data_IF_730686312335
#
_entry.id   IF_730686312335
#
_cell.length_a   1.000
_cell.length_b   1.000
_cell.length_c   1.000
_cell.angle_alpha   90.00
_cell.angle_beta   90.00
_cell.angle_gamma   90.00
#
_symmetry.space_group_name_H-M   'P 1'
#
loop_
_entity.id
_entity.type
_entity.pdbx_description
1 polymer ?
#
# COMPACT_ATOMS: atom_id res chain seq x y z
N UNK A 1 13.19 20.47 3.27
CA UNK A 1 11.84 19.38 3.22
C UNK A 1 12.18 18.32 1.78
N UNK A 2 12.06 17.52 1.67
CA UNK A 2 12.48 15.89 0.95
C UNK A 2 11.37 15.74 1.01
N UNK A 3 10.67 15.78 -0.61
CA UNK A 3 9.55 14.97 -0.78
C UNK A 3 10.02 13.57 -2.02
N UNK A 4 9.92 12.56 -1.84
CA UNK A 4 10.19 11.49 -3.02
C UNK A 4 9.39 10.37 -2.90
N UNK A 5 9.01 9.20 -3.97
CA UNK A 5 7.86 8.72 -4.21
C UNK A 5 8.88 7.18 -4.86
N UNK A 6 7.94 6.00 -3.85
CA UNK A 6 8.45 4.89 -4.42
C UNK A 6 6.61 4.78 -5.23
N UNK A 7 7.24 3.85 -6.03
CA UNK A 7 6.32 3.38 -7.02
C UNK A 7 6.52 1.58 -7.24
N UNK A 8 5.37 0.43 -7.16
CA UNK A 8 5.49 -0.59 -7.36
C UNK A 8 4.44 -1.61 -7.84
N UNK A 9 4.59 -2.18 -8.59
CA UNK A 9 3.54 -3.39 -9.04
C UNK A 9 3.64 -4.79 -8.22
N UNK A 10 2.28 -4.92 -8.00
CA UNK A 10 2.41 -6.32 -7.57
C UNK A 10 1.20 -6.84 -7.93
N UNK A 11 1.24 -8.42 -8.12
CA UNK A 11 0.47 -9.09 -8.78
C UNK A 11 -0.20 -9.91 -7.62
N UNK A 12 -1.84 -9.72 -7.26
CA UNK A 12 -2.02 -10.94 -6.44
C UNK A 12 -3.46 -11.94 -7.06
N UNK A 13 -3.44 -13.32 -6.94
CA UNK A 13 -4.02 -14.09 -6.92
C UNK A 13 -5.49 -13.75 -6.15
N UNK A 14 -6.77 -14.04 -6.82
CA UNK A 14 -8.16 -14.15 -5.32
C UNK A 14 -7.95 -14.88 -4.65
N UNK A 15 -8.61 -13.99 -3.43
CA UNK A 15 -8.77 -14.67 -2.36
C UNK A 15 -7.38 -14.65 -1.66
N UNK A 16 -5.78 -14.67 -1.99
CA UNK A 16 -4.51 -15.27 -1.67
C UNK A 16 -4.26 -13.31 -1.17
N UNK A 17 -3.16 -13.67 0.01
CA UNK A 17 -2.16 -12.00 0.21
C UNK A 17 -1.00 -12.26 -0.71
N UNK A 18 -1.22 -10.95 -1.20
CA UNK A 18 0.27 -10.38 -1.54
C UNK A 18 1.38 -9.53 -1.13
N UNK A 19 2.36 -9.18 -1.22
CA UNK A 19 3.04 -8.23 -0.07
C UNK A 19 4.29 -7.51 -0.73
N UNK A 20 4.24 -6.38 -1.00
CA UNK A 20 5.66 -5.33 -1.19
C UNK A 20 6.14 -5.14 -0.02
N UNK A 21 7.69 -5.12 -0.23
CA UNK A 21 8.66 -4.73 0.68
C UNK A 21 8.42 -3.34 0.29
N UNK A 22 8.88 -2.27 1.31
CA UNK A 22 9.05 -0.99 1.43
C UNK A 22 10.40 -0.35 2.24
N UNK A 23 10.94 0.19 1.72
CA UNK A 23 12.25 0.71 2.64
C UNK A 23 12.55 1.95 2.83
N UNK A 24 12.16 2.64 4.08
CA UNK A 24 12.14 4.36 3.96
C UNK A 24 12.91 4.39 5.16
N UNK A 25 13.60 5.31 4.68
CA UNK A 25 15.00 5.11 5.53
C UNK A 25 14.33 6.51 6.67
N UNK A 26 13.52 7.10 6.80
CA UNK A 26 12.98 7.68 7.48
C UNK A 26 12.28 8.88 7.22
N UNK A 27 10.53 9.40 7.89
CA UNK A 27 10.12 10.91 7.41
C UNK A 27 8.11 10.42 7.53
N UNK A 28 7.27 11.00 7.26
CA UNK A 28 6.42 10.89 6.98
C UNK A 28 5.56 10.37 5.48
N UNK A 29 4.45 9.42 5.59
CA UNK A 29 4.74 8.62 4.58
C UNK A 29 3.10 10.04 4.37
N UNK A 30 2.52 10.55 3.41
CA UNK A 30 1.39 12.05 2.92
C UNK A 30 0.68 11.32 2.11
N UNK A 31 0.99 10.47 1.44
CA UNK A 31 0.11 9.55 -0.07
C UNK A 31 0.30 8.10 0.12
N UNK A 32 -0.99 7.31 0.19
CA UNK A 32 -0.71 5.81 -0.11
C UNK A 32 -1.85 5.54 -1.61
N UNK A 33 -1.32 5.17 -2.75
CA UNK A 33 -2.14 4.93 -3.31
C UNK A 33 -1.90 3.64 -4.14
N UNK A 34 -3.43 2.88 -4.24
CA UNK A 34 -2.99 1.26 -4.73
C UNK A 34 -4.35 1.57 -5.36
N UNK A 35 -3.77 0.86 -7.13
CA UNK A 35 -5.05 1.13 -7.47
C UNK A 35 -4.64 -0.10 -8.59
N UNK A 36 -6.22 -0.86 -8.19
CA UNK A 36 -6.32 -1.89 -9.11
C UNK A 36 -6.37 -1.87 -11.04
N UNK A 37 -6.28 -2.76 -11.25
CA UNK A 37 -6.37 -2.58 -12.87
C UNK A 37 -7.33 -2.52 -13.48
N UNK A 38 -8.30 -3.24 -12.68
CA UNK A 38 -9.90 -3.65 -13.09
C UNK A 38 -10.51 -2.71 -12.45
N UNK A 39 -11.40 -1.62 -12.55
CA UNK A 39 -11.90 -0.89 -11.97
C UNK A 39 -13.05 -1.68 -10.59
N UNK A 40 -13.71 -2.42 -11.25
CA UNK A 40 -14.33 -3.63 -10.24
C UNK A 40 -14.04 -4.13 -9.24
N UNK A 41 -12.71 -4.55 -9.00
CA UNK A 41 -11.45 -5.20 -8.34
C UNK A 41 -11.73 -5.18 -7.01
N UNK A 42 -12.62 -5.92 -5.81
CA UNK A 42 -12.51 -5.54 -4.67
C UNK A 42 -11.53 -6.03 -3.74
N UNK A 43 -10.48 -5.55 -3.17
CA UNK A 43 -9.43 -5.46 -2.37
C UNK A 43 -9.24 -4.90 -0.91
N UNK A 44 -8.65 -5.59 -0.57
CA UNK A 44 -8.37 -4.70 0.76
C UNK A 44 -6.55 -4.76 1.27
N UNK A 45 -6.28 -4.10 1.56
CA UNK A 45 -4.86 -3.18 1.79
C UNK A 45 -4.54 -2.89 2.99
N UNK A 46 -3.54 -3.18 3.62
CA UNK A 46 -2.81 -2.59 4.89
C UNK A 46 -1.21 -2.44 4.59
N UNK A 47 -0.42 -1.65 5.74
CA UNK A 47 0.82 -1.25 6.18
C UNK A 47 1.15 -2.25 7.03
N UNK A 48 2.35 -2.68 7.43
CA UNK A 48 2.81 -2.94 8.19
C UNK A 48 4.25 -3.27 8.76
N UNK A 49 4.99 -3.00 9.63
CA UNK A 49 6.06 -2.16 10.17
C UNK A 49 6.58 -4.12 10.10
N UNK A 50 7.79 -3.65 10.22
CA UNK A 50 9.15 -4.76 10.50
C UNK A 50 8.84 -6.31 11.11
N UNK A 51 7.91 -5.94 12.66
CA UNK A 51 7.17 -6.75 13.56
C UNK A 51 6.25 -7.51 13.27
N UNK A 52 5.68 -6.88 11.76
CA UNK A 52 4.15 -7.42 11.38
C UNK A 52 3.00 -6.94 12.30
N UNK A 53 3.69 -5.79 12.73
CA UNK A 53 1.97 -4.67 13.51
C UNK A 53 1.38 -3.77 12.42
N UNK A 54 0.08 -3.65 12.32
CA UNK A 54 -0.32 -2.76 11.57
C UNK A 54 -0.29 -1.48 11.46
N UNK A 55 0.08 -1.18 10.98
CA UNK A 55 0.82 0.53 10.77
C UNK A 55 -0.85 1.26 10.62
N UNK A 56 -1.92 0.70 9.25
CA UNK A 56 -2.75 1.15 9.38
C UNK A 56 -3.49 0.26 8.29
N UNK A 57 -4.53 0.16 8.25
CA UNK A 57 -5.49 -0.80 7.70
C UNK A 57 -6.74 -0.24 7.08
N UNK A 58 -6.74 0.03 5.98
CA UNK A 58 -7.66 0.69 4.89
C UNK A 58 -8.83 0.14 4.26
N UNK A 59 -9.37 -1.61 5.54
CA UNK A 59 -10.74 -2.20 4.54
C UNK A 59 -10.21 -2.59 3.22
N UNK A 60 -11.36 -2.62 2.59
CA UNK A 60 -11.95 -3.10 1.55
C UNK A 60 -12.11 -2.07 0.74
N UNK A 61 -11.62 -2.24 -0.61
CA UNK A 61 -12.45 -0.86 -1.19
C UNK A 61 -12.39 -1.78 -2.80
N UNK A 62 -12.89 -0.48 -3.58
CA UNK A 62 -13.52 -1.13 -4.90
C UNK A 62 -12.54 -0.36 -5.97
N UNK A 63 -11.30 -1.10 -6.58
CA UNK A 63 -10.98 -0.27 -7.83
C UNK A 63 -9.40 0.54 -6.79
N UNK A 64 -9.42 1.22 -6.54
CA UNK A 64 -8.63 1.94 -5.91
C UNK A 64 -8.73 2.50 -4.14
N UNK A 65 -7.32 2.65 -3.76
CA UNK A 65 -7.53 3.37 -2.26
C UNK A 65 -6.71 4.79 -3.16
N UNK A 66 -6.84 5.77 -2.28
CA UNK A 66 -6.16 6.75 -2.84
C UNK A 66 -5.99 7.92 -1.41
N UNK A 67 -5.35 7.70 -0.24
CA UNK A 67 -5.10 8.38 0.65
C UNK A 67 -3.87 9.41 1.14
N UNK A 68 -4.56 10.46 0.44
CA UNK A 68 -3.47 11.79 0.44
C UNK A 68 -3.84 12.59 1.63
N UNK A 69 -4.50 12.17 3.05
CA UNK A 69 -4.18 12.55 3.63
C UNK A 69 -3.32 12.04 5.19
N UNK A 70 -3.02 11.28 4.55
CA UNK A 70 -1.90 10.28 5.37
C UNK A 70 -0.58 10.85 6.17
N UNK A 71 -0.84 10.95 7.38
CA UNK A 71 0.20 11.26 7.61
C UNK A 71 1.34 10.69 9.28
N UNK A 72 1.59 9.46 8.25
CA UNK A 72 2.29 8.31 9.20
C UNK A 72 3.80 8.44 9.07
N UNK A 73 4.36 8.75 10.82
CA UNK A 73 5.71 8.32 10.70
C UNK A 73 6.55 7.14 10.80
N UNK A 74 7.18 6.92 9.72
CA UNK A 74 7.71 5.81 9.79
C UNK A 74 9.04 5.99 9.31
N UNK A 75 10.03 4.78 9.76
CA UNK A 75 11.12 4.10 9.30
C UNK A 75 11.70 3.05 9.26
N UNK A 76 12.48 3.02 8.38
CA UNK A 76 12.95 1.35 8.14
C UNK A 76 11.84 0.35 6.77
N UNK A 77 11.83 -0.85 7.60
CA UNK A 77 11.53 -1.98 6.26
C UNK A 77 9.98 -1.77 6.84
N UNK A 78 9.09 -1.84 5.54
CA UNK A 78 7.71 -1.73 5.85
C UNK A 78 6.95 -2.81 5.20
N UNK A 79 5.97 -3.44 5.36
CA UNK A 79 5.15 -4.26 3.71
C UNK A 79 3.81 -3.48 3.69
N UNK A 80 3.42 -3.31 2.54
CA UNK A 80 2.12 -3.22 1.98
C UNK A 80 1.54 -4.11 1.60
N UNK A 81 0.65 -4.85 1.88
CA UNK A 81 0.19 -6.25 1.72
C UNK A 81 -1.59 -6.01 1.44
N UNK A 82 -1.86 -6.62 0.18
CA UNK A 82 -3.33 -6.83 -0.78
C UNK A 82 -3.79 -7.94 -0.14
N UNK A 83 -4.84 -8.19 0.47
CA UNK A 83 -5.43 -9.52 0.64
C UNK A 83 -6.85 -9.48 0.20
N UNK A 84 -7.32 -10.84 -0.03
CA UNK A 84 -8.85 -10.76 -0.52
C UNK A 84 -9.22 -10.35 -2.07
N UNK A 85 -8.56 -10.12 -2.62
CA UNK A 85 -8.75 -9.67 -4.01
C UNK A 85 -10.11 -10.46 -4.89
N UNK A 86 -10.70 -10.00 -5.22
CA UNK A 86 -12.11 -10.49 -5.88
C UNK A 86 -11.75 -11.62 -6.91
N UNK A 87 -10.78 -10.66 -7.65
CA UNK A 87 -10.32 -11.52 -9.01
C UNK A 87 -9.03 -11.73 -8.96
N UNK A 88 -8.07 -12.28 -10.03
CA UNK A 88 -6.41 -11.84 -10.28
C UNK A 88 -6.37 -10.51 -10.70
N UNK A 89 -5.57 -9.83 -9.88
CA UNK A 89 -5.35 -8.80 -10.64
C UNK A 89 -3.78 -8.02 -10.48
N UNK A 90 -3.38 -6.88 -11.18
CA UNK A 90 -2.14 -6.32 -11.17
C UNK A 90 -2.53 -4.99 -10.41
N UNK A 91 -2.02 -4.89 -9.24
CA UNK A 91 -2.38 -3.36 -8.58
C UNK A 91 -0.88 -2.50 -8.36
N UNK A 92 -0.94 -1.01 -8.97
CA UNK A 92 -0.14 -0.07 -9.22
C UNK A 92 -0.48 0.44 -7.66
N UNK A 93 1.21 0.81 -6.95
CA UNK A 93 1.48 1.19 -5.94
C UNK A 93 2.29 2.61 -5.70
N UNK A 94 2.01 3.59 -5.43
CA UNK A 94 2.36 4.48 -4.92
C UNK A 94 2.10 5.35 -3.23
N UNK A 95 3.69 5.90 -3.32
CA UNK A 95 3.47 6.07 -1.71
C UNK A 95 4.21 7.35 -2.06
N UNK A 96 4.29 8.94 -1.30
CA UNK A 96 4.89 9.93 -1.26
C UNK A 96 5.42 9.63 0.38
N UNK A 97 6.74 10.04 0.63
CA UNK A 97 7.31 10.17 1.55
C UNK A 97 7.87 11.34 1.59
N UNK A 98 7.60 12.52 3.12
CA UNK A 98 7.86 13.70 3.05
C UNK A 98 9.03 13.39 4.27
N UNK A 99 10.44 13.67 4.17
CA UNK A 99 11.54 13.84 4.91
C UNK A 99 11.55 14.75 6.06
#
# INVERSE_FOLDING_TARGET
>A
MTVYEQRATVTAAAGQASSIGLNIVGGLIRQVLVRANTDATVFRANITDASGLRIVDYGYHTGEINDTKASLAVSGSLALNITNASSNDTFSIKISVEE
#
